data_IF_371264278455
#
_entry.id   IF_371264278455
#
_cell.length_a   1.000
_cell.length_b   1.000
_cell.length_c   1.000
_cell.angle_alpha   90.00
_cell.angle_beta   90.00
_cell.angle_gamma   90.00
#
_symmetry.space_group_name_H-M   'P 1'
#
loop_
_entity.id
_entity.type
_entity.pdbx_description
1 polymer ?
#
# COMPACT_ATOMS: atom_id res chain seq x y z
N UNK A 1 24.09 -7.72 4.99
CA UNK A 1 22.93 -7.11 3.74
C UNK A 1 23.53 -7.44 2.21
N UNK A 2 23.87 -8.45 1.66
CA UNK A 2 23.74 -8.88 0.50
C UNK A 2 23.33 -8.10 -0.23
N UNK A 3 23.00 -7.25 -1.90
CA UNK A 3 22.09 -6.88 -2.62
C UNK A 3 21.55 -8.36 -3.23
N UNK A 4 20.31 -8.19 -3.11
CA UNK A 4 19.53 -9.48 -4.06
C UNK A 4 19.86 -9.69 -5.14
N UNK A 5 20.40 -11.01 -5.91
CA UNK A 5 20.54 -10.77 -6.61
C UNK A 5 19.26 -11.01 -7.65
N UNK A 6 19.89 -10.07 -8.30
CA UNK A 6 18.53 -9.45 -9.52
C UNK A 6 18.94 -10.34 -10.71
N UNK A 7 19.00 -11.44 -10.63
CA UNK A 7 18.80 -12.22 -12.16
C UNK A 7 17.90 -11.85 -12.83
N UNK A 8 18.33 -11.83 -14.09
CA UNK A 8 18.02 -11.46 -15.50
C UNK A 8 16.32 -12.48 -15.76
N UNK A 9 16.48 -13.44 -15.01
CA UNK A 9 15.45 -14.38 -15.32
C UNK A 9 14.08 -13.63 -14.33
N UNK A 10 14.81 -13.19 -13.09
CA UNK A 10 13.23 -13.13 -12.26
C UNK A 10 12.88 -11.55 -12.70
N UNK A 11 13.58 -10.72 -13.16
CA UNK A 11 13.45 -9.19 -13.99
C UNK A 11 12.06 -9.73 -14.92
N UNK A 12 12.98 -10.53 -16.12
CA UNK A 12 12.27 -10.78 -17.34
C UNK A 12 11.07 -11.41 -17.14
N UNK A 13 10.80 -12.09 -16.04
CA UNK A 13 9.43 -12.85 -15.74
C UNK A 13 8.59 -12.06 -15.06
N UNK A 14 9.10 -10.89 -14.10
CA UNK A 14 8.11 -10.29 -13.71
C UNK A 14 7.64 -9.01 -14.49
N UNK A 15 8.72 -8.39 -15.43
CA UNK A 15 8.30 -7.84 -16.46
C UNK A 15 7.37 -7.94 -17.42
N UNK A 16 7.38 -9.60 -17.49
CA UNK A 16 6.56 -10.33 -18.82
C UNK A 16 5.29 -10.39 -17.97
N UNK A 17 5.20 -10.73 -16.89
CA UNK A 17 3.89 -10.58 -15.72
C UNK A 17 3.58 -9.15 -15.85
N UNK A 18 3.88 -8.26 -15.75
CA UNK A 18 3.16 -6.66 -15.52
C UNK A 18 2.92 -6.19 -16.63
N UNK A 19 3.10 -6.82 -17.82
CA UNK A 19 2.95 -6.70 -19.72
C UNK A 19 1.66 -7.56 -19.67
N UNK A 20 1.81 -8.55 -19.47
CA UNK A 20 0.54 -9.34 -19.68
C UNK A 20 -0.64 -8.50 -18.40
N UNK A 21 -0.47 -8.25 -17.74
CA UNK A 21 -1.73 -7.48 -16.66
C UNK A 21 -2.26 -6.36 -17.55
N UNK A 22 -0.95 -5.41 -17.98
CA UNK A 22 -1.77 -4.22 -18.34
C UNK A 22 -1.88 -4.51 -19.99
N UNK A 23 -1.82 -5.35 -20.33
CA UNK A 23 -2.37 -5.94 -21.93
C UNK A 23 -4.14 -6.36 -21.55
N UNK A 24 -3.75 -7.16 -20.80
CA UNK A 24 -5.60 -7.45 -20.08
C UNK A 24 -6.74 -6.17 -19.62
N UNK A 25 -5.70 -5.70 -18.68
CA UNK A 25 -6.61 -4.62 -18.77
C UNK A 25 -6.67 -3.48 -19.55
N UNK A 26 -6.17 -3.47 -20.72
CA UNK A 26 -6.38 -2.81 -22.09
C UNK A 26 -7.44 -3.60 -22.52
N UNK A 27 -7.18 -4.70 -23.07
CA UNK A 27 -8.33 -5.40 -23.49
C UNK A 27 -9.71 -5.75 -23.22
N UNK A 28 -9.52 -5.47 -21.59
CA UNK A 28 -10.87 -5.46 -21.02
C UNK A 28 -11.67 -4.63 -21.15
N UNK A 29 -10.94 -2.78 -21.49
CA UNK A 29 -11.46 -1.76 -21.19
C UNK A 29 -12.21 -1.40 -20.03
N UNK A 30 -11.36 -1.76 -18.91
CA UNK A 30 -11.98 -1.04 -17.50
C UNK A 30 -12.34 0.25 -17.33
N UNK A 31 -12.31 0.86 -18.56
CA UNK A 31 -12.31 2.29 -17.97
C UNK A 31 -11.40 2.97 -16.93
N UNK A 32 -10.94 2.11 -16.02
CA UNK A 32 -10.26 2.30 -14.88
C UNK A 32 -9.05 3.60 -15.14
N UNK A 33 -8.53 3.71 -15.96
CA UNK A 33 -6.99 4.16 -16.66
C UNK A 33 -6.90 5.45 -16.09
N UNK A 34 -7.92 6.37 -16.39
CA UNK A 34 -7.70 7.48 -15.47
C UNK A 34 -8.19 7.83 -13.91
N UNK A 35 -9.06 7.15 -13.92
CA UNK A 35 -9.48 6.97 -12.32
C UNK A 35 -8.09 6.64 -11.63
N UNK A 36 -7.65 5.17 -11.76
CA UNK A 36 -5.84 4.82 -11.92
C UNK A 36 -5.07 6.10 -11.43
N UNK A 37 -5.04 6.84 -12.59
CA UNK A 37 -4.03 7.70 -12.68
C UNK A 37 -3.70 8.66 -11.56
N UNK A 38 -5.87 9.01 -11.29
CA UNK A 38 -5.90 10.03 -10.26
C UNK A 38 -5.65 10.06 -9.33
N UNK A 39 -5.97 8.55 -8.96
CA UNK A 39 -5.62 7.60 -7.31
C UNK A 39 -3.97 7.54 -7.15
N UNK A 40 -3.56 7.25 -8.19
CA UNK A 40 -2.41 6.95 -8.08
C UNK A 40 -1.26 8.37 -7.74
N UNK A 41 -1.48 9.65 -8.61
CA UNK A 41 -1.30 10.57 -8.48
C UNK A 41 -1.75 11.21 -6.98
N UNK A 42 -2.94 11.39 -6.23
CA UNK A 42 -3.06 11.50 -4.94
C UNK A 42 -2.46 10.75 -4.00
N UNK A 43 -2.35 9.69 -4.33
CA UNK A 43 -1.23 8.56 -3.51
C UNK A 43 -0.23 9.00 -3.20
N UNK A 44 0.67 9.80 -4.56
CA UNK A 44 2.10 10.09 -4.72
C UNK A 44 2.13 11.29 -3.92
N UNK A 45 1.05 12.21 -3.77
CA UNK A 45 1.23 13.50 -3.26
C UNK A 45 0.98 13.11 -1.92
N UNK A 46 0.17 11.90 -1.39
CA UNK A 46 0.17 11.99 0.30
C UNK A 46 0.86 11.32 0.30
N UNK A 47 1.49 10.70 -0.15
CA UNK A 47 3.08 9.95 0.57
C UNK A 47 4.22 11.03 0.71
N UNK A 48 4.36 11.91 -0.19
CA UNK A 48 5.51 12.93 -0.20
C UNK A 48 4.84 13.74 0.79
N UNK A 49 3.89 14.50 1.23
CA UNK A 49 3.63 15.34 2.30
C UNK A 49 3.80 14.45 3.53
N UNK A 50 3.53 13.17 3.90
CA UNK A 50 3.85 12.82 4.89
C UNK A 50 4.97 12.46 5.37
N UNK A 51 6.14 12.18 4.46
CA UNK A 51 7.34 11.90 4.30
C UNK A 51 7.79 13.82 5.17
N UNK A 52 7.34 14.73 4.46
CA UNK A 52 7.69 16.34 4.60
C UNK A 52 7.23 16.24 6.05
N UNK A 53 6.29 15.76 6.36
CA UNK A 53 5.51 15.82 8.44
C UNK A 53 6.74 14.89 9.19
N UNK A 54 7.10 13.52 8.36
CA UNK A 54 8.12 13.23 9.34
C UNK A 54 9.46 14.20 8.94
N UNK A 55 9.65 14.03 8.39
CA UNK A 55 11.32 15.20 8.31
C UNK A 55 11.31 15.90 9.54
N UNK A 56 10.04 16.48 9.32
CA UNK A 56 10.07 17.71 10.50
C UNK A 56 9.82 17.37 12.06
N UNK A 57 8.86 16.09 11.53
CA UNK A 57 9.12 15.66 13.27
C UNK A 57 10.43 14.98 13.89
N UNK A 58 10.69 14.66 13.14
CA UNK A 58 12.51 14.20 13.57
C UNK A 58 13.76 15.23 13.51
N UNK A 59 13.12 16.00 12.79
CA UNK A 59 13.86 17.25 13.19
C UNK A 59 14.32 18.27 14.93
N UNK A 60 12.78 17.56 15.26
CA UNK A 60 12.24 18.15 16.66
C UNK A 60 12.01 16.94 17.51
N UNK A 61 13.66 15.87 17.59
CA UNK A 61 13.67 14.91 18.31
C UNK A 61 13.39 14.94 20.06
N UNK A 62 12.06 14.68 19.84
CA UNK A 62 10.97 14.90 21.28
C UNK A 62 10.07 13.89 21.10
N UNK A 63 9.41 12.69 22.05
CA UNK A 63 9.16 11.21 21.82
C UNK A 63 7.90 11.83 22.34
N UNK A 64 7.17 13.13 22.56
CA UNK A 64 5.52 13.61 22.91
C UNK A 64 5.25 14.18 21.42
N UNK A 65 6.03 14.48 20.56
CA UNK A 65 5.72 14.81 19.20
C UNK A 65 5.58 13.74 18.62
N UNK A 66 6.26 12.85 18.27
CA UNK A 66 6.08 11.07 17.87
C UNK A 66 5.45 10.43 18.32
N UNK A 67 4.63 10.90 19.47
CA UNK A 67 3.62 9.85 19.86
C UNK A 67 2.54 10.77 19.48
N UNK A 68 2.58 12.18 19.76
CA UNK A 68 0.92 12.50 19.33
C UNK A 68 1.09 12.26 17.85
N UNK A 69 1.75 12.48 16.32
CA UNK A 69 1.76 12.11 15.46
C UNK A 69 1.25 10.46 15.27
N UNK A 70 2.01 9.80 15.86
CA UNK A 70 1.72 8.31 15.98
C UNK A 70 0.23 7.93 16.17
N UNK A 71 -0.57 8.65 16.95
CA UNK A 71 -1.89 9.11 17.86
C UNK A 71 -2.81 9.40 16.66
N UNK A 72 -2.41 10.44 15.95
CA UNK A 72 -3.16 11.29 14.59
C UNK A 72 -3.42 10.09 13.56
N UNK A 73 -1.98 9.53 13.23
CA UNK A 73 -1.69 8.62 12.28
C UNK A 73 -2.82 7.81 12.43
N UNK A 74 -2.45 7.03 13.42
CA UNK A 74 -3.59 5.71 14.19
C UNK A 74 -5.08 6.01 13.86
N UNK A 75 -5.52 6.79 14.64
CA UNK A 75 -7.16 7.53 13.93
C UNK A 75 -7.59 8.04 12.53
N UNK A 76 -6.42 8.74 12.03
CA UNK A 76 -7.00 8.43 10.92
C UNK A 76 -6.66 7.75 9.69
N UNK A 77 -6.10 6.59 10.18
CA UNK A 77 -5.85 5.41 8.86
C UNK A 77 -7.03 4.48 9.83
N UNK A 78 -7.01 4.40 10.93
CA UNK A 78 -8.81 3.87 11.43
C UNK A 78 -10.04 4.11 11.10
N UNK A 79 -10.03 5.55 11.04
CA UNK A 79 -11.06 6.63 9.85
C UNK A 79 -11.04 5.93 8.47
N UNK A 80 -9.93 5.98 7.61
CA UNK A 80 -10.05 5.66 6.34
C UNK A 80 -10.16 4.46 6.20
N UNK A 81 -9.74 3.29 7.00
CA UNK A 81 -9.92 1.99 6.57
C UNK A 81 -11.87 1.65 7.42
N UNK A 82 -12.52 2.81 7.80
CA UNK A 82 -14.06 2.36 8.31
C UNK A 82 -14.88 3.35 7.18
N UNK A 83 -14.54 3.98 6.63
CA UNK A 83 -15.05 4.91 5.50
C UNK A 83 -14.60 4.34 4.13
N UNK A 84 -13.75 3.69 4.23
CA UNK A 84 -13.86 2.31 2.86
C UNK A 84 -14.24 1.42 2.44
N UNK A 85 -15.42 1.17 3.54
CA UNK A 85 -16.21 -0.28 3.67
C UNK A 85 -17.19 -0.04 2.45
N UNK A 86 -17.54 -0.22 1.24
CA UNK A 86 -18.29 -0.05 0.25
C UNK A 86 -19.28 -0.96 0.11
N UNK A 87 -19.87 -1.79 1.26
CA UNK A 87 -20.85 -2.63 1.77
C UNK A 87 -20.89 -2.43 3.23
N UNK A 88 -21.85 -2.07 3.80
CA UNK A 88 -22.58 -1.61 5.20
C UNK A 88 -23.02 -3.07 5.19
N UNK A 89 -21.84 -4.85 5.17
CA UNK A 89 -21.93 -5.75 6.01
C UNK A 89 -22.39 -5.88 7.05
N UNK A 90 -23.75 -5.91 7.88
CA UNK A 90 -24.09 -5.91 9.28
C UNK A 90 -22.63 -6.91 9.88
N UNK A 91 -21.97 -6.40 10.85
CA UNK A 91 -21.36 -7.34 12.22
C UNK A 91 -19.52 -7.44 11.74
N UNK A 92 -18.97 -8.11 12.78
CA UNK A 92 -17.26 -8.19 12.42
C UNK A 92 -16.77 -8.74 10.98
N UNK A 93 -17.74 -9.44 10.59
CA UNK A 93 -17.39 -10.75 9.58
C UNK A 93 -16.91 -9.11 7.99
N UNK A 94 -17.41 -8.06 7.94
CA UNK A 94 -16.77 -7.41 7.12
C UNK A 94 -15.31 -6.54 7.20
N UNK A 95 -15.08 -6.33 8.39
CA UNK A 95 -13.47 -5.81 8.77
C UNK A 95 -12.79 -6.86 8.89
N UNK A 96 -12.95 -8.27 9.00
CA UNK A 96 -12.23 -9.32 8.76
C UNK A 96 -12.30 -9.65 7.54
N UNK A 97 -13.15 -9.88 6.09
CA UNK A 97 -12.73 -10.02 5.09
C UNK A 97 -11.78 -8.93 4.35
N UNK A 98 -11.96 -8.08 4.49
CA UNK A 98 -10.74 -6.96 3.77
C UNK A 98 -9.89 -6.34 4.28
N UNK A 99 -9.90 -6.95 5.49
CA UNK A 99 -8.67 -6.20 6.75
C UNK A 99 -7.61 -8.05 6.37
N UNK A 100 -8.36 -9.41 6.49
CA UNK A 100 -7.71 -10.35 6.34
C UNK A 100 -7.26 -10.53 4.92
N UNK A 101 -7.99 -10.54 3.89
CA UNK A 101 -6.92 -10.26 2.49
C UNK A 101 -6.09 -9.11 2.19
N UNK A 102 -6.33 -7.97 2.35
CA UNK A 102 -4.61 -7.37 2.52
C UNK A 102 -3.61 -8.21 3.60
N UNK A 103 -4.16 -8.17 4.45
CA UNK A 103 -2.92 -9.02 5.08
C UNK A 103 -2.09 -9.96 5.28
N UNK A 104 -3.09 -10.70 4.41
CA UNK A 104 -2.37 -11.97 3.91
C UNK A 104 -1.52 -11.85 3.19
N UNK A 105 -2.26 -10.83 2.00
CA UNK A 105 -1.45 -10.74 1.00
C UNK A 105 -0.02 -9.87 1.28
N UNK A 106 -0.26 -8.95 2.04
CA UNK A 106 0.70 -8.41 2.71
C UNK A 106 2.13 -9.26 4.04
N UNK A 107 1.52 -10.35 4.60
CA UNK A 107 2.12 -11.25 5.16
C UNK A 107 2.94 -11.94 4.47
N UNK A 108 2.23 -12.33 3.43
CA UNK A 108 2.75 -13.76 2.27
C UNK A 108 3.79 -12.57 1.55
N UNK A 109 3.68 -11.82 1.04
CA UNK A 109 4.34 -11.14 0.35
C UNK A 109 6.07 -10.70 1.48
N UNK A 110 5.96 -10.46 2.61
CA UNK A 110 6.72 -10.05 3.18
C UNK A 110 7.34 -11.01 3.40
N UNK A 111 7.20 -12.29 4.31
CA UNK A 111 7.63 -13.53 4.50
C UNK A 111 8.02 -14.22 3.19
N UNK A 112 7.79 -14.04 2.24
CA UNK A 112 8.43 -14.63 0.68
C UNK A 112 9.75 -13.65 0.46
N UNK A 113 9.63 -12.32 0.58
CA UNK A 113 10.79 -11.32 0.28
C UNK A 113 11.81 -11.88 1.58
N UNK A 114 11.18 -12.20 2.82
CA UNK A 114 12.43 -12.24 3.65
C UNK A 114 12.91 -13.77 3.63
N UNK A 115 12.52 -14.99 2.81
CA UNK A 115 13.02 -16.09 2.79
C UNK A 115 13.88 -15.93 1.66
N UNK A 116 13.44 -15.94 0.89
CA UNK A 116 13.58 -16.05 -0.45
C UNK A 116 15.14 -14.67 -0.65
N UNK A 117 14.72 -13.57 -0.50
CA UNK A 117 15.43 -11.95 -0.93
C UNK A 117 16.47 -12.38 0.75
#
# INVERSE_FOLDING_TARGET
>A
MTPPDLSFWTLSLAALLVLANAGLSLLLQLGIARQLLIAATRMCVQLALIGLVLTQLFARVSLGWTALAALVMLAVAGYEVRSRQERRLRGWWSYGLGASTMLLATVLVTLLALTVL
#
